data_IF_036759404136
#
_entry.id   IF_036759404136
#
_cell.length_a   1.000
_cell.length_b   1.000
_cell.length_c   1.000
_cell.angle_alpha   90.00
_cell.angle_beta   90.00
_cell.angle_gamma   90.00
#
_symmetry.space_group_name_H-M   'P 1'
#
loop_
_entity.id
_entity.type
_entity.pdbx_description
1 polymer ?
#
# COMPACT_ATOMS: atom_id res chain seq x y z
N UNK A 1 32.16 -70.41 30.42
CA UNK A 1 33.02 -69.01 30.93
C UNK A 1 32.94 -68.38 29.61
N UNK A 2 32.21 -67.67 28.97
CA UNK A 2 32.02 -66.40 29.39
C UNK A 2 30.88 -66.18 28.99
N UNK A 3 29.34 -65.55 30.17
CA UNK A 3 28.46 -65.29 29.90
C UNK A 3 28.91 -63.77 29.45
N UNK A 4 28.28 -62.82 28.39
CA UNK A 4 28.48 -61.29 27.78
C UNK A 4 27.02 -61.29 27.89
N UNK A 5 26.50 -60.59 28.99
CA UNK A 5 25.03 -59.67 29.11
C UNK A 5 24.89 -58.52 28.46
N UNK A 6 24.01 -59.14 26.95
CA UNK A 6 23.86 -57.44 26.38
C UNK A 6 22.28 -57.30 27.23
N UNK A 7 22.50 -55.97 28.23
CA UNK A 7 21.49 -55.60 28.74
C UNK A 7 21.48 -54.16 27.90
N UNK A 8 20.00 -54.76 26.71
CA UNK A 8 19.79 -53.62 25.88
C UNK A 8 19.24 -52.53 26.96
N UNK A 9 20.05 -51.16 27.41
CA UNK A 9 19.23 -50.32 27.68
C UNK A 9 18.24 -49.58 27.55
N UNK A 10 17.36 -49.64 27.82
CA UNK A 10 15.89 -49.43 27.31
C UNK A 10 15.88 -47.96 27.94
N UNK A 11 16.52 -47.21 28.95
CA UNK A 11 16.64 -45.70 28.77
C UNK A 11 17.41 -45.01 27.95
N UNK A 12 18.81 -45.43 27.23
CA UNK A 12 18.86 -44.85 26.14
C UNK A 12 18.13 -45.13 25.05
N UNK A 13 17.26 -46.09 24.53
CA UNK A 13 16.41 -46.04 23.20
C UNK A 13 15.33 -45.00 23.60
N UNK A 14 15.04 -44.60 25.06
CA UNK A 14 14.23 -44.22 24.88
C UNK A 14 14.85 -42.18 25.01
N UNK A 15 15.88 -42.29 25.34
CA UNK A 15 16.35 -40.51 25.19
C UNK A 15 16.29 -40.78 23.46
N UNK A 16 16.51 -41.29 22.23
CA UNK A 16 16.87 -41.17 21.23
C UNK A 16 15.85 -41.04 20.54
N UNK A 17 14.53 -41.22 20.89
CA UNK A 17 13.19 -41.42 20.18
C UNK A 17 12.85 -40.10 20.78
N UNK A 18 12.90 -39.36 21.99
CA UNK A 18 12.63 -38.23 22.19
C UNK A 18 12.98 -36.85 21.39
N UNK A 19 14.29 -37.28 20.87
CA UNK A 19 15.37 -36.28 20.13
C UNK A 19 14.72 -36.20 18.82
N UNK A 20 14.50 -37.09 18.03
CA UNK A 20 13.76 -37.53 16.77
C UNK A 20 12.70 -36.98 16.25
N UNK A 21 11.55 -37.51 17.40
CA UNK A 21 10.40 -36.52 17.63
C UNK A 21 10.09 -35.23 17.78
N UNK A 22 10.95 -34.68 18.69
CA UNK A 22 11.17 -33.51 19.10
C UNK A 22 11.61 -32.63 18.47
N UNK A 23 12.40 -32.68 17.31
CA UNK A 23 12.95 -32.34 16.33
C UNK A 23 11.79 -32.05 15.11
N UNK A 24 10.89 -32.57 14.84
CA UNK A 24 9.78 -32.50 13.56
C UNK A 24 8.52 -31.97 14.24
N UNK A 25 8.37 -31.71 15.55
CA UNK A 25 7.26 -30.86 15.85
C UNK A 25 7.79 -29.55 16.05
N UNK A 26 9.06 -29.09 16.00
CA UNK A 26 8.92 -28.02 15.87
C UNK A 26 9.12 -27.13 14.46
N UNK A 27 8.49 -27.80 13.69
CA UNK A 27 8.59 -27.53 12.59
C UNK A 27 6.74 -26.08 12.97
N UNK A 28 7.49 -25.24 13.52
CA UNK A 28 6.47 -24.48 13.47
C UNK A 28 5.88 -23.98 12.17
N UNK A 29 4.57 -23.90 12.54
CA UNK A 29 3.53 -23.08 12.21
C UNK A 29 3.86 -21.78 11.44
N UNK A 30 5.08 -21.18 11.63
CA UNK A 30 5.13 -20.38 11.24
C UNK A 30 4.05 -20.02 9.71
N UNK A 31 2.80 -20.10 9.48
CA UNK A 31 2.35 -19.65 8.14
C UNK A 31 3.42 -18.32 8.35
N UNK A 32 3.87 -18.49 7.03
CA UNK A 32 4.56 -17.21 6.26
C UNK A 32 2.88 -16.56 6.16
N UNK A 33 2.59 -15.15 6.71
CA UNK A 33 1.82 -14.48 6.58
C UNK A 33 2.23 -14.25 5.07
N UNK A 34 1.17 -14.58 3.64
CA UNK A 34 1.55 -14.53 2.33
C UNK A 34 1.70 -12.77 2.71
N UNK A 35 2.53 -12.48 2.39
CA UNK A 35 2.92 -10.79 2.69
C UNK A 35 1.81 -10.27 1.15
N UNK A 36 0.65 -9.85 1.25
CA UNK A 36 0.18 -9.07 -0.04
C UNK A 36 0.78 -8.37 -0.89
N UNK A 37 1.40 -8.82 -1.77
CA UNK A 37 1.76 -7.95 -2.71
C UNK A 37 1.25 -7.38 -3.24
N UNK A 38 1.00 -5.80 -2.87
CA UNK A 38 0.13 -5.07 -2.94
C UNK A 38 -1.23 -5.11 -3.82
N UNK A 39 -2.30 -4.44 -3.30
CA UNK A 39 -3.78 -4.64 -4.61
C UNK A 39 -3.70 -3.26 -5.14
N UNK A 40 -3.79 -3.12 -6.41
CA UNK A 40 -4.15 -2.18 -7.23
C UNK A 40 -4.68 -1.23 -7.27
N UNK A 41 -5.97 -1.93 -7.05
CA UNK A 41 -7.11 -1.15 -6.50
C UNK A 41 -7.18 -0.22 -5.12
N UNK A 42 -6.73 -1.02 -4.14
CA UNK A 42 -6.66 -0.50 -2.43
C UNK A 42 -5.96 -0.09 -2.44
N UNK A 43 -4.74 -0.26 -3.01
CA UNK A 43 -3.06 0.33 -2.73
C UNK A 43 -2.44 1.56 -3.19
N UNK A 44 -2.67 1.19 -4.78
CA UNK A 44 -2.12 2.05 -5.73
C UNK A 44 -3.11 2.84 -6.53
N UNK A 45 -3.89 2.26 -6.86
CA UNK A 45 -5.03 3.68 -7.40
C UNK A 45 -5.35 4.75 -6.29
N UNK A 46 -5.56 4.88 -5.02
CA UNK A 46 -5.93 5.50 -4.29
C UNK A 46 -4.44 6.59 -4.17
N UNK A 47 -3.23 6.30 -4.49
CA UNK A 47 -2.05 7.14 -4.38
C UNK A 47 -1.99 7.92 -5.44
N UNK A 48 -2.21 7.26 -7.00
CA UNK A 48 -2.69 7.85 -8.10
C UNK A 48 -3.68 9.46 -7.85
N UNK A 49 -4.88 9.37 -7.56
CA UNK A 49 -6.25 9.80 -7.21
C UNK A 49 -5.34 10.91 -6.57
N UNK A 50 -5.09 10.59 -5.24
CA UNK A 50 -4.70 12.10 -3.74
C UNK A 50 -3.63 12.43 -4.31
N UNK A 51 -2.51 12.31 -5.41
CA UNK A 51 -1.55 12.98 -6.18
C UNK A 51 -2.36 13.94 -7.35
N UNK A 52 -3.31 13.07 -7.44
CA UNK A 52 -4.09 14.18 -8.76
C UNK A 52 -3.87 13.56 -10.15
N UNK A 53 -2.75 12.33 -10.40
CA UNK A 53 -2.33 11.92 -11.77
C UNK A 53 -3.66 11.45 -12.81
N UNK A 54 -4.75 11.06 -12.19
CA UNK A 54 -6.31 10.86 -12.78
C UNK A 54 -7.04 11.35 -12.57
N UNK A 55 -6.67 12.85 -12.41
CA UNK A 55 -7.89 14.17 -12.38
C UNK A 55 -8.17 14.59 -13.71
N UNK A 56 -9.47 14.61 -14.10
CA UNK A 56 -9.84 15.82 -15.28
C UNK A 56 -8.99 16.72 -15.66
N UNK A 57 -7.83 17.14 -14.83
CA UNK A 57 -7.16 18.46 -15.52
C UNK A 57 -5.85 17.53 -16.38
N UNK A 58 -5.56 16.37 -16.33
CA UNK A 58 -4.41 15.41 -16.76
C UNK A 58 -4.77 14.28 -17.27
N UNK A 59 -4.34 13.30 -16.79
CA UNK A 59 -4.81 12.43 -17.71
C UNK A 59 -5.83 11.66 -16.94
N UNK A 60 -6.81 11.47 -16.16
CA UNK A 60 -8.37 11.40 -16.16
C UNK A 60 -9.11 12.42 -16.93
N UNK A 61 -8.79 13.10 -18.08
CA UNK A 61 -9.08 14.06 -18.67
C UNK A 61 -9.48 12.77 -20.07
N UNK A 62 -11.22 12.84 -20.57
CA UNK A 62 -11.13 12.28 -21.54
C UNK A 62 -10.70 12.07 -22.27
N UNK A 63 -9.45 13.26 -22.99
CA UNK A 63 -7.97 13.04 -24.26
C UNK A 63 -6.89 12.41 -23.36
N UNK A 64 -6.68 12.03 -22.74
CA UNK A 64 -5.77 12.17 -21.45
C UNK A 64 -4.52 12.85 -21.92
N UNK A 65 -3.10 12.65 -21.29
CA UNK A 65 -2.14 12.98 -21.59
C UNK A 65 -0.82 12.75 -22.18
N UNK A 66 -0.02 12.39 -23.28
CA UNK A 66 0.75 11.48 -23.74
C UNK A 66 0.31 10.23 -24.20
N UNK A 67 -0.66 10.13 -24.30
CA UNK A 67 -0.99 8.64 -25.06
C UNK A 67 -1.24 8.03 -23.85
N UNK A 68 -1.26 8.21 -22.63
CA UNK A 68 -1.68 7.80 -21.32
C UNK A 68 -3.34 8.55 -20.69
N UNK A 69 -4.09 7.55 -20.79
CA UNK A 69 -5.32 7.64 -20.08
C UNK A 69 -5.09 6.97 -19.30
N UNK A 70 -6.26 7.39 -18.25
CA UNK A 70 -6.83 7.01 -16.64
C UNK A 70 -8.10 7.26 -16.44
N UNK A 71 -8.76 6.50 -16.02
CA UNK A 71 -10.51 6.76 -15.56
C UNK A 71 -10.40 8.16 -14.71
N UNK A 72 -11.52 8.33 -14.72
CA UNK A 72 -11.56 9.97 -14.01
C UNK A 72 -11.67 9.63 -12.45
N UNK A 73 -10.80 10.15 -11.35
CA UNK A 73 -10.96 9.77 -10.20
C UNK A 73 -10.56 7.84 -9.83
N UNK A 74 -10.28 6.93 -11.19
CA UNK A 74 -10.46 5.97 -10.49
C UNK A 74 -11.36 4.93 -10.81
N UNK A 75 -12.21 5.55 -11.63
CA UNK A 75 -13.69 5.05 -11.78
C UNK A 75 -13.63 3.13 -12.33
N UNK A 76 -12.57 3.19 -13.49
CA UNK A 76 -12.21 2.05 -13.82
C UNK A 76 -11.16 1.44 -13.46
N UNK A 77 -10.80 0.79 -12.08
CA UNK A 77 -9.30 0.16 -11.81
C UNK A 77 -8.65 -0.40 -12.55
N UNK A 78 -9.68 -1.63 -13.80
CA UNK A 78 -8.94 -2.70 -14.20
C UNK A 78 -8.22 -1.91 -15.66
N UNK A 79 -9.25 -0.92 -16.07
CA UNK A 79 -8.65 0.16 -17.56
C UNK A 79 -7.29 0.81 -16.92
N UNK A 80 -7.52 1.27 -16.00
CA UNK A 80 -6.07 1.66 -15.16
C UNK A 80 -5.44 0.92 -14.96
N UNK A 81 -5.01 -0.35 -14.90
CA UNK A 81 -4.07 -0.86 -14.38
C UNK A 81 -3.57 -1.44 -16.21
N UNK A 82 -4.72 -1.81 -16.57
CA UNK A 82 -4.24 -1.70 -18.07
C UNK A 82 -3.54 -0.86 -18.86
N UNK A 83 -3.66 0.41 -18.98
CA UNK A 83 -2.93 1.50 -19.20
C UNK A 83 -1.68 1.36 -18.34
N UNK A 84 -1.44 1.54 -17.17
CA UNK A 84 -0.07 1.84 -16.65
C UNK A 84 1.08 0.51 -16.33
N UNK A 85 0.51 -0.89 -16.48
CA UNK A 85 1.16 -1.60 -17.05
C UNK A 85 1.44 -2.74 -18.01
N UNK A 86 0.34 -2.40 -19.03
CA UNK A 86 0.42 -3.41 -19.97
C UNK A 86 0.39 -2.65 -21.36
N UNK A 87 -0.32 -1.61 -21.19
CA UNK A 87 -0.19 -0.55 -22.77
C UNK A 87 1.51 -0.31 -22.96
N UNK A 88 1.32 -0.08 -24.65
CA UNK A 88 2.44 0.01 -25.18
C UNK A 88 3.71 -0.32 -24.80
N UNK A 89 3.41 -1.91 -24.58
CA UNK A 89 4.16 -2.73 -24.27
C UNK A 89 5.12 -2.90 -23.08
N UNK A 90 4.42 -2.66 -21.94
CA UNK A 90 4.86 -2.33 -20.83
C UNK A 90 5.83 -1.15 -20.31
N UNK A 91 6.29 -0.36 -21.22
CA UNK A 91 7.54 0.91 -21.15
C UNK A 91 7.12 1.79 -20.24
N UNK A 92 6.14 1.75 -19.24
CA UNK A 92 5.78 2.62 -17.78
C UNK A 92 6.45 2.41 -17.00
N UNK A 93 6.28 0.89 -16.92
CA UNK A 93 7.09 0.06 -15.62
C UNK A 93 8.40 -1.10 -16.19
N UNK A 94 9.47 -0.43 -15.03
CA UNK A 94 10.65 -1.68 -14.90
C UNK A 94 10.98 -2.41 -13.52
N UNK A 95 10.75 -3.52 -13.90
CA UNK A 95 10.58 -4.28 -12.68
C UNK A 95 11.87 -4.39 -12.40
N UNK A 96 13.36 -4.07 -12.93
CA UNK A 96 14.54 -4.40 -12.24
C UNK A 96 15.18 -3.32 -11.71
N UNK A 97 14.64 -1.85 -12.14
CA UNK A 97 14.66 -0.51 -11.68
C UNK A 97 13.41 0.29 -11.42
N UNK A 98 12.88 -0.07 -10.58
CA UNK A 98 11.29 0.47 -10.07
C UNK A 98 11.29 1.76 -10.25
N UNK A 99 12.06 2.72 -9.34
CA UNK A 99 11.75 3.59 -8.83
C UNK A 99 12.41 5.03 -10.55
N UNK A 100 13.04 3.98 -11.62
CA UNK A 100 13.11 4.78 -12.74
C UNK A 100 11.71 4.05 -13.89
N UNK A 101 10.61 3.75 -13.37
CA UNK A 101 9.35 3.52 -14.10
C UNK A 101 8.80 5.10 -14.29
N UNK A 102 8.06 4.85 -15.46
CA UNK A 102 7.72 6.37 -15.69
C UNK A 102 6.84 6.85 -14.85
N UNK A 103 5.92 5.87 -14.23
CA UNK A 103 4.73 5.62 -13.37
C UNK A 103 5.70 6.41 -12.14
N UNK A 104 6.84 6.56 -11.41
CA UNK A 104 7.27 7.26 -10.47
C UNK A 104 8.10 8.06 -11.11
N UNK A 105 8.64 7.88 -12.15
CA UNK A 105 10.14 9.13 -12.39
C UNK A 105 9.39 10.38 -12.96
N UNK A 106 8.32 10.44 -13.56
CA UNK A 106 7.67 11.16 -14.02
C UNK A 106 6.81 12.22 -13.17
N UNK A 107 6.13 11.26 -12.15
CA UNK A 107 5.15 13.04 -10.69
C UNK A 107 6.46 13.12 -9.99
N UNK A 108 7.64 12.08 -9.92
CA UNK A 108 8.86 12.59 -8.59
C UNK A 108 9.54 13.83 -9.45
N UNK A 109 9.32 13.98 -10.40
CA UNK A 109 10.13 15.40 -10.99
C UNK A 109 11.56 14.69 -11.46
N UNK A 110 11.88 13.53 -11.04
CA UNK A 110 12.85 12.61 -11.73
C UNK A 110 13.26 12.80 -13.22
N UNK A 111 12.34 13.03 -13.91
CA UNK A 111 11.76 13.11 -15.38
C UNK A 111 11.45 14.27 -15.53
N UNK A 112 10.69 15.23 -16.58
CA UNK A 112 10.58 16.16 -17.23
C UNK A 112 8.86 15.92 -16.86
N UNK A 113 8.37 16.34 -16.48
CA UNK A 113 6.74 15.71 -16.44
C UNK A 113 5.95 17.26 -16.86
N UNK A 114 5.22 17.29 -18.06
CA UNK A 114 4.04 18.86 -17.60
C UNK A 114 3.05 18.79 -16.77
N UNK A 115 3.17 18.08 -15.71
CA UNK A 115 1.51 18.10 -14.22
C UNK A 115 2.54 18.68 -13.61
N UNK A 116 4.35 18.93 -13.60
CA UNK A 116 4.52 18.93 -12.46
C UNK A 116 5.35 18.16 -11.72
N UNK A 117 5.82 18.13 -10.31
CA UNK A 117 6.31 17.48 -9.28
C UNK A 117 4.71 17.10 -8.59
N UNK A 118 4.34 15.69 -8.22
CA UNK A 118 3.60 15.54 -7.46
C UNK A 118 4.08 14.82 -6.42
N UNK A 119 5.05 14.13 -6.24
CA UNK A 119 5.47 13.93 -4.61
C UNK A 119 7.11 13.48 -4.99
N UNK A 120 8.04 13.88 -3.73
CA UNK A 120 9.00 13.64 -3.53
C UNK A 120 9.26 12.40 -3.71
N UNK A 121 10.84 12.19 -4.61
CA UNK A 121 11.10 10.80 -5.10
C UNK A 121 11.89 9.69 -3.93
N UNK A 122 11.81 10.48 -2.98
CA UNK A 122 12.35 9.57 -1.58
C UNK A 122 11.12 9.24 -0.67
N UNK A 123 9.97 9.50 -1.01
CA UNK A 123 8.49 10.10 -0.34
C UNK A 123 7.97 8.49 0.16
N UNK A 124 7.47 8.32 1.14
CA UNK A 124 6.05 7.09 1.37
C UNK A 124 5.87 6.71 0.06
N UNK A 125 5.05 7.36 -1.14
CA UNK A 125 4.36 7.07 -2.07
C UNK A 125 5.60 6.35 -3.03
N UNK A 126 6.69 7.14 -3.36
CA UNK A 126 7.37 6.54 -3.66
C UNK A 126 7.89 5.14 -3.74
N UNK A 127 8.04 5.23 -2.67
CA UNK A 127 8.69 3.38 -2.01
C UNK A 127 7.70 2.96 -2.14
N UNK A 128 6.31 3.12 -2.08
CA UNK A 128 5.19 2.16 -2.09
C UNK A 128 5.10 1.89 -3.49
N UNK A 129 5.15 2.41 -4.56
CA UNK A 129 4.99 2.08 -6.05
C UNK A 129 6.36 1.36 -6.12
N UNK A 130 7.14 1.71 -5.62
CA UNK A 130 8.77 1.34 -5.93
C UNK A 130 8.71 -0.61 -5.45
N UNK A 131 7.89 -0.94 -4.20
CA UNK A 131 8.35 -1.88 -3.64
C UNK A 131 6.91 -2.76 -4.89
N UNK A 132 5.40 -2.38 -4.84
CA UNK A 132 4.68 -2.63 -5.64
C UNK A 132 5.13 -3.47 -7.05
N UNK A 133 5.89 -2.50 -7.72
CA UNK A 133 6.68 -2.80 -9.47
C UNK A 133 7.60 -3.98 -8.88
N UNK A 134 8.42 -3.70 -8.15
CA UNK A 134 9.19 -4.89 -7.63
C UNK A 134 8.66 -6.08 -7.68
N UNK A 135 7.35 -6.35 -7.08
CA UNK A 135 6.75 -7.78 -6.89
C UNK A 135 5.99 -8.14 -8.43
N UNK A 136 6.23 -7.31 -9.04
CA UNK A 136 5.78 -7.51 -10.62
C UNK A 136 4.66 -7.17 -10.58
N UNK A 137 4.26 -5.61 -9.88
CA UNK A 137 2.87 -4.94 -10.55
C UNK A 137 1.92 -5.78 -10.50
N UNK A 138 1.72 -6.47 -9.27
CA UNK A 138 0.31 -7.67 -8.99
C UNK A 138 -0.79 -6.95 -9.69
N UNK A 139 -2.04 -7.37 -10.07
CA UNK A 139 -3.81 -6.54 -9.82
C UNK A 139 -3.87 -6.91 -8.15
N UNK A 140 -3.61 -7.66 -7.79
CA UNK A 140 -3.72 -8.05 -6.09
C UNK A 140 -5.37 -8.61 -6.67
N UNK A 141 -5.71 -9.48 -5.15
CA UNK A 141 -6.87 -9.67 -4.99
C UNK A 141 -8.24 -8.70 -4.62
N UNK A 142 -9.10 -9.24 -5.63
CA UNK A 142 -10.46 -8.12 -4.78
C UNK A 142 -10.82 -8.63 -3.31
N UNK A 143 -10.83 -7.45 -2.39
CA UNK A 143 -11.45 -7.15 -0.99
C UNK A 143 -12.39 -6.40 -1.26
N UNK A 144 -13.29 -7.23 -0.35
CA UNK A 144 -14.80 -6.45 -0.32
C UNK A 144 -14.59 -5.93 1.39
N UNK A 145 -14.94 -4.39 1.00
CA UNK A 145 -14.92 -3.29 2.06
C UNK A 145 -15.81 -3.99 2.87
N UNK A 146 -15.57 -4.28 4.12
CA UNK A 146 -16.42 -4.42 5.20
C UNK A 146 -16.62 -3.23 6.50
N UNK A 147 -16.20 -2.45 6.08
CA UNK A 147 -16.37 -0.87 6.78
C UNK A 147 -15.74 0.03 6.51
N UNK A 148 -16.19 1.51 6.47
CA UNK A 148 -15.43 2.94 6.03
C UNK A 148 -15.91 3.95 7.49
N UNK A 149 -14.78 4.08 8.07
CA UNK A 149 -14.99 5.24 9.31
C UNK A 149 -14.05 6.31 8.91
N UNK A 150 -14.91 7.16 9.18
CA UNK A 150 -14.11 8.45 9.39
C UNK A 150 -14.46 9.23 10.47
N UNK A 151 -13.15 9.65 11.44
CA UNK A 151 -12.98 10.52 12.41
C UNK A 151 -12.79 11.74 12.29
N UNK A 152 -13.08 12.68 12.63
CA UNK A 152 -12.76 14.15 13.16
C UNK A 152 -12.19 14.50 14.05
N UNK A 153 -11.09 14.06 14.60
CA UNK A 153 -9.95 14.79 15.74
C UNK A 153 -9.98 16.02 15.87
N UNK A 154 -10.65 17.30 16.28
CA UNK A 154 -10.42 18.34 17.15
C UNK A 154 -8.91 18.74 17.23
N UNK A 155 -8.31 19.53 17.04
CA UNK A 155 -6.87 20.48 17.25
C UNK A 155 -7.41 21.84 18.13
N UNK A 156 -6.62 21.22 19.33
CA UNK A 156 -6.80 22.18 20.91
C UNK A 156 -5.48 22.86 20.50
N UNK A 157 -5.24 24.84 21.06
CA UNK A 157 -7.15 24.60 21.72
C UNK A 157 -7.75 25.33 20.16
N UNK A 158 -9.00 25.48 20.31
CA UNK A 158 -10.47 26.47 19.23
C UNK A 158 -10.01 27.53 19.44
N UNK A 159 -9.26 27.76 17.93
CA UNK A 159 -9.12 29.12 17.74
C UNK A 159 -10.09 29.18 16.48
N UNK A 160 -11.04 30.48 16.11
CA UNK A 160 -11.46 30.56 14.85
C UNK A 160 -10.40 31.37 13.82
N UNK A 161 -10.24 31.09 12.72
CA UNK A 161 -11.12 29.91 12.39
C UNK A 161 -10.33 27.98 12.70
N UNK A 162 -11.34 27.23 12.92
CA UNK A 162 -11.06 26.50 13.69
C UNK A 162 -10.21 24.88 12.48
N UNK A 163 -9.23 24.91 12.64
CA UNK A 163 -8.42 23.14 12.09
C UNK A 163 -8.99 21.69 12.50
N UNK A 164 -9.52 20.74 12.21
CA UNK A 164 -9.64 19.60 12.38
C UNK A 164 -8.81 18.74 11.99
N UNK A 165 -8.86 17.73 12.05
CA UNK A 165 -7.49 16.72 11.44
C UNK A 165 -8.85 15.85 11.05
N UNK A 166 -9.07 15.12 9.65
CA UNK A 166 -9.62 13.67 9.39
C UNK A 166 -8.75 12.68 9.77
N UNK A 167 -9.28 11.18 9.89
CA UNK A 167 -8.84 10.28 9.82
C UNK A 167 -9.71 9.23 9.33
N UNK A 168 -9.25 8.79 8.28
CA UNK A 168 -10.60 7.51 7.21
C UNK A 168 -9.49 6.45 7.23
N UNK A 169 -10.12 5.31 8.02
CA UNK A 169 -10.43 3.93 8.07
C UNK A 169 -10.80 3.31 7.00
N UNK A 170 -9.95 2.30 6.44
CA UNK A 170 -10.99 1.35 5.47
C UNK A 170 -10.61 0.19 5.79
N UNK A 171 -11.81 -0.84 6.16
CA UNK A 171 -11.65 -2.45 6.46
C UNK A 171 -12.21 -3.36 5.37
N UNK A 172 -11.37 -4.57 5.19
CA UNK A 172 -11.19 -5.15 3.90
C UNK A 172 -11.31 -6.27 4.84
N UNK A 173 -12.03 -7.74 4.16
CA UNK A 173 -12.11 -8.90 4.31
C UNK A 173 -10.38 -9.34 3.52
N UNK A 174 -10.18 -10.53 4.25
CA UNK A 174 -8.61 -11.37 3.95
C UNK A 174 -7.56 -10.98 5.40
N UNK A 175 -6.18 -11.62 5.36
CA UNK A 175 -5.53 -11.25 6.55
C UNK A 175 -4.55 -10.34 6.68
N UNK A 176 -4.95 -9.54 7.81
CA UNK A 176 -4.58 -7.84 8.19
C UNK A 176 -2.53 -8.39 7.77
N UNK A 177 -2.15 -7.28 7.39
CA UNK A 177 -0.65 -6.80 7.40
C UNK A 177 -0.32 -6.36 8.57
N UNK A 178 0.29 -7.57 9.19
CA UNK A 178 0.90 -6.45 11.25
C UNK A 178 -0.16 -6.86 11.80
N UNK A 179 0.47 -6.53 13.07
CA UNK A 179 -0.33 -7.28 14.56
C UNK A 179 -1.11 -5.60 14.60
N UNK A 180 -2.04 -5.65 14.52
CA UNK A 180 -3.08 -4.15 14.95
C UNK A 180 -3.83 -3.38 13.83
N UNK A 181 -5.12 -3.75 13.88
CA UNK A 181 -5.92 -2.54 12.88
C UNK A 181 -5.59 -2.57 11.09
N UNK A 182 -6.58 -3.43 10.24
CA UNK A 182 -6.60 -2.93 8.74
C UNK A 182 -6.90 -1.36 9.23
N UNK A 183 -6.33 -0.12 9.33
CA UNK A 183 -7.11 0.87 8.75
C UNK A 183 -6.00 1.63 8.21
N UNK A 184 -5.87 1.23 6.65
CA UNK A 184 -4.91 1.88 5.93
C UNK A 184 -5.48 3.70 5.97
N UNK A 185 -4.50 4.71 6.18
CA UNK A 185 -4.85 5.79 6.03
C UNK A 185 -4.91 6.06 4.21
N UNK A 186 -5.65 6.14 3.95
CA UNK A 186 -5.98 6.36 2.95
C UNK A 186 -6.24 7.86 1.91
N UNK A 187 -6.27 8.45 3.25
CA UNK A 187 -6.06 10.15 2.99
C UNK A 187 -4.72 10.88 3.76
N UNK A 188 -4.32 12.14 3.20
CA UNK A 188 -3.74 12.53 4.32
C UNK A 188 -4.22 13.06 5.38
N UNK A 189 -3.74 13.73 6.31
CA UNK A 189 -4.26 14.44 7.17
C UNK A 189 -4.55 15.61 6.51
N UNK A 190 -6.09 15.30 6.70
CA UNK A 190 -7.15 16.94 5.54
C UNK A 190 -7.25 17.77 6.56
N UNK A 191 -6.74 18.99 6.55
CA UNK A 191 -7.36 20.30 7.49
C UNK A 191 -8.21 21.50 6.48
N UNK A 192 -8.97 21.07 8.07
CA UNK A 192 -10.35 22.17 7.25
C UNK A 192 -10.52 23.47 7.89
N UNK A 193 -11.27 24.05 7.97
CA UNK A 193 -11.67 25.43 8.63
C UNK A 193 -13.07 25.31 8.37
N UNK A 194 -13.04 25.90 9.84
CA UNK A 194 -14.88 25.62 10.06
C UNK A 194 -14.68 27.52 10.23
N UNK A 195 -15.25 28.49 9.49
CA UNK A 195 -15.13 29.91 9.70
C UNK A 195 -16.21 30.06 11.04
N UNK A 196 -16.72 31.33 11.60
CA UNK A 196 -17.54 31.32 12.63
C UNK A 196 -18.94 31.09 12.12
N UNK A 197 -19.42 31.29 10.94
CA UNK A 197 -20.91 30.79 10.43
C UNK A 197 -21.34 29.77 10.23
N UNK A 198 -19.84 28.80 10.35
CA UNK A 198 -20.08 27.56 10.07
C UNK A 198 -19.67 26.64 8.33
N UNK A 199 -19.53 28.12 7.76
CA UNK A 199 -18.66 27.67 6.55
C UNK A 199 -17.63 26.51 6.63
N UNK A 200 -17.29 25.25 5.58
CA UNK A 200 -16.57 25.27 5.45
C UNK A 200 -15.45 25.71 4.47
N UNK A 201 -14.42 25.69 4.64
CA UNK A 201 -13.20 26.21 4.20
C UNK A 201 -11.92 24.92 3.85
N UNK A 202 -11.49 25.10 2.85
CA UNK A 202 -10.73 23.89 2.38
C UNK A 202 -9.48 24.70 2.52
N UNK A 203 -8.38 24.63 3.57
CA UNK A 203 -6.95 25.54 3.14
C UNK A 203 -5.87 24.89 2.68
N UNK A 204 -5.65 24.18 2.76
CA UNK A 204 -4.18 23.28 1.82
C UNK A 204 -4.24 22.39 1.67
N UNK A 205 -4.24 22.09 0.18
CA UNK A 205 -3.85 20.98 -0.38
C UNK A 205 -1.75 21.46 0.24
N UNK A 206 -0.77 20.19 0.72
CA UNK A 206 0.38 20.35 0.88
C UNK A 206 1.62 18.95 0.63
N UNK A 207 1.43 18.48 -0.51
CA UNK A 207 2.07 17.41 -0.69
C UNK A 207 3.21 17.16 -0.53
N UNK A 208 4.05 18.95 -0.26
CA UNK A 208 5.62 19.12 -0.50
C UNK A 208 5.83 20.44 0.47
N UNK A 209 5.97 20.22 1.79
CA UNK A 209 6.50 20.59 2.70
C UNK A 209 7.24 20.02 3.94
N UNK A 210 7.94 19.70 4.14
CA UNK A 210 9.34 19.95 4.95
C UNK A 210 10.48 20.52 4.73
#
# INVERSE_FOLDING_TARGET
MIQRNLEFDLQKAWRMFLFVTGLALVHSLETVAQESHGSFELEILPLLTKHGCNSGACHGAVAGRGHFFLSLWGSDPKADYEQIVHAFGSRRIRYQVPEESLLIAKPSGRLAHEGGERFDPESPVAKTLARWIQAGAPYGDSKSILQFEVTAKKIEPVQFPTVFQLDANLVTDGPAIGQGIAGQDITDRVTWEIDPNGGLEWIEHNPLKV
#
